data_IF_336052020559
#
_entry.id   IF_336052020559
#
_cell.length_a   1.000
_cell.length_b   1.000
_cell.length_c   1.000
_cell.angle_alpha   90.00
_cell.angle_beta   90.00
_cell.angle_gamma   90.00
#
_symmetry.space_group_name_H-M   'P 1'
#
loop_
_entity.id
_entity.type
_entity.pdbx_description
1 polymer ?
#
# COMPACT_ATOMS: atom_id res chain seq x y z
N UNK A 1 -5.45 -12.45 3.61
CA UNK A 1 -4.09 -12.25 3.61
C UNK A 1 -3.86 -11.19 2.31
N UNK A 2 -3.17 -10.60 2.28
CA UNK A 2 -2.91 -9.73 0.78
C UNK A 2 -1.66 -10.15 0.80
N UNK A 3 -1.38 -10.24 -0.49
CA UNK A 3 -0.14 -10.47 -0.91
C UNK A 3 0.71 -9.69 -1.42
N UNK A 4 1.86 -9.00 -1.29
CA UNK A 4 2.55 -8.05 -1.83
C UNK A 4 2.99 -7.79 -2.72
N UNK A 5 2.53 -9.08 -4.01
CA UNK A 5 2.61 -8.17 -5.66
C UNK A 5 1.66 -7.75 -6.27
N UNK A 6 0.28 -8.11 -5.08
CA UNK A 6 -1.47 -7.61 -4.96
C UNK A 6 -1.65 -5.91 -4.85
N UNK A 7 -0.64 -5.52 -4.08
CA UNK A 7 0.02 -4.61 -3.70
C UNK A 7 0.40 -3.50 -4.48
N UNK A 8 1.55 -3.74 -5.01
CA UNK A 8 1.84 -3.20 -5.83
C UNK A 8 1.02 -3.40 -7.42
N UNK A 9 0.40 -4.39 -8.26
CA UNK A 9 -0.74 -4.43 -8.82
C UNK A 9 -2.03 -2.90 -8.79
N UNK A 10 -2.34 -2.92 -7.04
CA UNK A 10 -3.39 -2.17 -6.95
C UNK A 10 -2.50 -0.67 -7.04
N UNK A 11 -1.31 -0.14 -6.61
CA UNK A 11 -1.16 0.89 -6.89
C UNK A 11 -0.59 1.82 -8.32
N UNK A 12 -0.41 0.62 -9.47
CA UNK A 12 -0.01 0.75 -10.58
C UNK A 12 -1.73 1.24 -11.12
N UNK A 13 -2.78 0.52 -10.92
CA UNK A 13 -3.99 0.57 -11.66
C UNK A 13 -4.55 2.06 -10.64
N UNK A 14 -4.16 2.44 -9.58
CA UNK A 14 -3.81 3.66 -9.01
C UNK A 14 -4.00 5.06 -9.80
N UNK A 15 -2.45 4.49 -10.14
CA UNK A 15 -1.79 5.41 -11.16
C UNK A 15 -2.56 5.88 -12.40
N UNK A 16 -2.94 4.24 -13.10
CA UNK A 16 -3.77 4.72 -14.05
C UNK A 16 -5.02 5.19 -14.17
N UNK A 17 -5.98 5.37 -13.24
CA UNK A 17 -7.01 6.13 -12.53
C UNK A 17 -6.53 7.28 -12.09
N UNK A 18 -5.24 7.98 -11.42
CA UNK A 18 -5.03 8.83 -11.48
C UNK A 18 -4.18 9.76 -12.04
N UNK A 19 -3.73 9.92 -13.70
CA UNK A 19 -2.76 10.03 -14.31
C UNK A 19 -1.84 11.82 -13.67
N UNK A 20 -2.91 12.62 -13.40
CA UNK A 20 -2.80 13.64 -12.76
C UNK A 20 -1.76 13.44 -11.36
N UNK A 21 -2.45 12.59 -10.58
CA UNK A 21 -1.81 12.94 -9.04
C UNK A 21 -0.52 12.37 -9.18
N UNK A 22 -0.72 11.01 -9.57
CA UNK A 22 0.11 9.83 -9.44
C UNK A 22 -0.54 8.85 -8.27
N UNK A 23 0.92 7.95 -8.15
CA UNK A 23 0.85 7.37 -6.52
C UNK A 23 0.43 8.29 -5.26
N UNK A 24 -0.68 7.13 -4.49
CA UNK A 24 -0.78 7.99 -2.97
C UNK A 24 -0.21 8.30 -2.26
N UNK A 25 0.19 9.44 -0.95
CA UNK A 25 1.14 9.78 -0.62
C UNK A 25 0.70 9.98 0.89
N UNK A 26 1.55 9.69 1.71
CA UNK A 26 1.76 9.92 3.08
C UNK A 26 1.61 8.85 3.75
N UNK A 27 1.04 8.84 5.21
CA UNK A 27 0.86 7.61 6.15
C UNK A 27 0.35 6.28 5.56
N UNK A 28 1.18 5.15 5.93
CA UNK A 28 -0.14 3.93 5.54
C UNK A 28 -1.62 4.38 5.89
N UNK A 29 -1.94 4.80 6.40
CA UNK A 29 -3.67 4.81 7.14
C UNK A 29 -4.02 5.98 5.31
N UNK A 30 -3.36 6.68 5.20
CA UNK A 30 -3.39 7.96 4.06
C UNK A 30 -3.73 7.08 2.59
N UNK A 31 -2.65 6.06 2.36
CA UNK A 31 -2.67 5.47 1.20
C UNK A 31 -3.99 4.21 1.33
N UNK A 32 -3.89 3.73 2.15
CA UNK A 32 -4.68 3.07 2.16
C UNK A 32 -6.33 3.31 2.21
N UNK A 33 -6.30 4.57 3.00
CA UNK A 33 -8.01 5.03 2.59
C UNK A 33 -8.01 5.51 1.26
N UNK A 34 -7.12 5.94 -0.20
CA UNK A 34 -6.97 6.49 -1.23
C UNK A 34 -7.29 5.47 -2.01
N UNK A 35 -6.70 3.89 -1.74
CA UNK A 35 -7.02 2.74 -2.24
C UNK A 35 -8.63 2.35 -1.70
N UNK A 36 -9.06 2.94 -0.98
CA UNK A 36 -10.22 2.03 0.01
C UNK A 36 -11.33 2.90 -0.77
N UNK A 37 -10.85 3.98 -1.59
CA UNK A 37 -12.40 4.66 -2.00
C UNK A 37 -12.37 6.13 -1.24
N UNK A 38 -11.59 6.65 -0.85
CA UNK A 38 -11.30 8.10 -0.53
C UNK A 38 -10.49 8.58 -1.13
N UNK A 39 -10.88 9.04 -2.78
CA UNK A 39 -10.25 9.68 -3.50
C UNK A 39 -11.24 10.75 -4.51
N UNK A 40 -10.81 11.25 -5.55
CA UNK A 40 -11.99 11.78 -6.60
C UNK A 40 -12.82 11.20 -7.36
N UNK A 41 -12.69 9.80 -7.30
CA UNK A 41 -13.47 9.07 -8.39
C UNK A 41 -14.69 8.05 -7.46
N UNK A 42 -14.02 8.05 -5.92
CA UNK A 42 -14.76 7.09 -5.58
C UNK A 42 -14.31 5.46 -5.14
N UNK A 43 -13.30 5.38 -6.21
CA UNK A 43 -12.66 4.25 -6.56
C UNK A 43 -12.27 3.41 -5.29
N UNK A 44 -13.01 2.55 -5.35
CA UNK A 44 -12.22 1.40 -4.18
C UNK A 44 -11.60 0.40 -5.09
N UNK A 45 -10.24 -0.08 -5.27
CA UNK A 45 -9.42 -0.80 -5.52
C UNK A 45 -9.16 -2.34 -4.94
N UNK A 46 -9.35 -1.61 -3.40
CA UNK A 46 -9.40 -2.53 -2.21
C UNK A 46 -10.71 -2.42 -1.62
N UNK A 47 -11.02 -3.34 -1.14
CA UNK A 47 -12.35 -3.59 -0.45
C UNK A 47 -12.27 -2.61 1.28
N UNK A 48 -13.04 -1.89 1.39
CA UNK A 48 -12.75 -1.16 2.78
C UNK A 48 -12.91 -1.75 4.01
N UNK A 49 -13.48 -3.72 4.12
CA UNK A 49 -13.54 -4.33 4.97
C UNK A 49 -12.40 -5.61 4.68
N UNK A 50 -11.32 -5.13 4.18
CA UNK A 50 -10.33 -6.18 3.83
C UNK A 50 -9.78 -6.77 4.93
N UNK A 51 -9.58 -8.07 5.40
CA UNK A 51 -9.09 -8.42 6.85
C UNK A 51 -7.18 -7.82 6.82
N UNK A 52 -6.99 -7.54 5.85
CA UNK A 52 -5.32 -6.98 5.95
C UNK A 52 -5.34 -5.77 6.40
N UNK A 53 -6.51 -5.13 6.73
CA UNK A 53 -6.54 -3.35 7.20
C UNK A 53 -6.51 -3.88 8.58
N UNK A 54 -5.80 -2.95 9.47
CA UNK A 54 -5.88 -3.05 10.82
C UNK A 54 -6.88 -2.33 11.31
N UNK A 55 -7.54 -2.23 12.61
CA UNK A 55 -8.03 -0.89 13.36
C UNK A 55 -7.84 0.20 13.45
N UNK A 56 -6.21 0.54 12.96
CA UNK A 56 -5.74 2.14 12.36
C UNK A 56 -6.48 2.32 11.00
N UNK A 57 -6.60 1.27 10.54
CA UNK A 57 -6.84 1.76 9.04
C UNK A 57 -5.32 1.39 8.30
N UNK A 58 -4.67 0.46 8.56
CA UNK A 58 -3.34 0.09 7.94
C UNK A 58 -3.28 -0.81 7.35
N UNK A 59 -3.01 -1.15 6.12
CA UNK A 59 -2.26 -2.27 4.79
C UNK A 59 -1.45 -3.16 5.96
N UNK A 60 -1.82 -3.85 5.95
CA UNK A 60 -0.81 -4.55 6.69
C UNK A 60 0.00 -6.23 5.76
N UNK A 61 1.05 -6.82 6.03
CA UNK A 61 1.68 -8.06 5.36
C UNK A 61 0.66 -8.92 5.60
N UNK A 62 1.49 -10.20 5.39
CA UNK A 62 0.88 -11.17 5.76
C UNK A 62 1.58 -12.35 7.60
N UNK A 63 2.59 -11.06 8.06
CA UNK A 63 2.70 -10.99 9.88
C UNK A 63 1.86 -9.94 9.91
N UNK A 64 1.00 -9.40 9.84
CA UNK A 64 0.35 -8.37 10.28
C UNK A 64 1.18 -7.10 10.62
N UNK A 65 2.25 -6.90 9.97
CA UNK A 65 3.05 -5.65 10.01
C UNK A 65 2.82 -4.44 8.90
N UNK A 66 2.01 -3.65 9.64
CA UNK A 66 1.58 -2.43 8.42
C UNK A 66 3.13 -2.36 7.11
N UNK A 67 2.59 -2.88 5.72
CA UNK A 67 3.12 -1.75 5.05
C UNK A 67 4.08 -0.95 5.14
N UNK A 68 5.64 -0.66 4.45
CA UNK A 68 5.76 0.87 4.76
C UNK A 68 6.00 1.30 3.20
N UNK A 69 5.33 1.89 2.94
CA UNK A 69 5.05 2.82 1.60
C UNK A 69 6.12 3.93 1.53
N UNK A 70 7.62 4.24 0.22
CA UNK A 70 7.76 5.49 0.39
C UNK A 70 7.69 5.92 -1.12
N UNK A 71 6.85 6.69 -1.20
CA UNK A 71 6.77 7.44 -2.59
C UNK A 71 8.07 8.01 -3.03
N UNK A 72 8.85 7.56 -3.87
CA UNK A 72 9.97 8.31 -4.63
C UNK A 72 9.95 9.52 -5.45
N UNK A 73 8.40 9.02 -6.33
CA UNK A 73 8.08 10.05 -7.51
C UNK A 73 6.33 10.28 -7.20
N UNK A 74 5.81 10.80 -8.55
CA UNK A 74 4.53 10.59 -8.50
C UNK A 74 4.07 9.05 -9.31
N UNK A 75 5.07 8.87 -9.79
CA UNK A 75 5.03 7.31 -11.17
C UNK A 75 6.15 6.25 -10.04
N UNK A 76 6.31 6.70 -8.72
CA UNK A 76 7.27 5.11 -8.34
C UNK A 76 7.48 5.81 -6.87
N UNK A 77 6.97 4.66 -6.38
CA UNK A 77 6.98 4.37 -5.07
C UNK A 77 7.18 2.93 -4.16
N UNK A 78 8.58 2.79 -3.68
CA UNK A 78 8.71 1.67 -2.98
C UNK A 78 7.92 0.92 -2.01
N UNK A 79 7.23 -0.37 -1.89
CA UNK A 79 6.69 -0.95 -0.84
C UNK A 79 7.96 -1.79 0.17
N UNK A 80 7.51 -2.08 0.70
CA UNK A 80 8.73 -2.59 1.81
C UNK A 80 7.57 -3.61 3.34
N UNK A 81 7.72 -4.89 2.85
CA UNK A 81 7.02 -5.44 4.16
C UNK A 81 8.59 -6.00 5.15
N UNK A 82 8.29 -6.27 6.33
CA UNK A 82 9.54 -6.16 7.34
C UNK A 82 9.26 -7.69 7.51
N UNK A 83 8.35 -8.31 7.19
CA UNK A 83 9.35 -9.87 6.90
C UNK A 83 8.37 -10.65 8.06
N UNK A 84 9.31 -11.70 8.35
CA UNK A 84 8.77 -12.69 9.55
C UNK A 84 8.70 -11.90 10.86
N UNK A 85 9.97 -11.33 10.93
CA UNK A 85 10.71 -10.80 12.38
C UNK A 85 9.79 -9.41 13.04
N UNK A 86 9.10 -8.80 11.66
CA UNK A 86 8.07 -7.80 11.76
C UNK A 86 8.96 -6.67 12.01
N UNK A 87 10.23 -6.18 11.63
CA UNK A 87 11.20 -5.04 11.85
C UNK A 87 11.78 -4.99 10.72
N UNK A 88 11.11 -3.55 10.16
CA UNK A 88 11.99 -2.95 9.15
C UNK A 88 13.33 -2.73 8.76
N UNK A 89 14.28 -2.87 7.87
CA UNK A 89 15.36 -2.74 7.69
C UNK A 89 16.24 -3.47 8.06
N UNK A 90 15.85 -5.26 8.18
CA UNK A 90 16.55 -5.97 8.42
C UNK A 90 16.40 -6.73 7.15
N UNK A 91 17.30 -8.35 6.94
CA UNK A 91 17.62 -8.73 5.96
C UNK A 91 16.29 -9.63 5.48
N UNK A 92 15.69 -9.73 6.14
CA UNK A 92 14.01 -10.28 6.27
C UNK A 92 13.30 -9.46 5.19
N UNK A 93 13.47 -8.38 5.02
CA UNK A 93 12.69 -7.06 4.53
C UNK A 93 12.46 -7.43 3.07
N UNK A 94 11.32 -7.56 2.40
CA UNK A 94 10.78 -7.50 0.78
C UNK A 94 10.19 -6.51 0.42
N UNK A 95 10.80 -5.55 -0.55
CA UNK A 95 10.85 -4.86 -1.06
C UNK A 95 10.37 -4.38 -2.62
N UNK A 96 10.16 -3.52 -3.18
CA UNK A 96 9.50 -3.95 -4.40
C UNK A 96 8.67 -2.43 -5.05
N UNK A 97 9.14 -2.19 -5.79
CA UNK A 97 9.25 -0.52 -6.76
C UNK A 97 8.08 -0.81 -7.87
N UNK A 98 6.89 -0.88 -8.13
CA UNK A 98 6.18 -0.60 -8.85
C UNK A 98 6.13 0.10 -10.42
#
# INVERSE_FOLDING_TARGET
>A
MIRFRLVALVLENFRSNFPRTGNPVGLNSEITAALTGQNQLRLALIPPDHPAINREGELTDRWGTPFFFHAESATRMTITSAGPDKKLHTPDDESFAP
#
